data_IF_885793984945
#
_entry.id   IF_885793984945
#
_cell.length_a   1.000
_cell.length_b   1.000
_cell.length_c   1.000
_cell.angle_alpha   90.00
_cell.angle_beta   90.00
_cell.angle_gamma   90.00
#
_symmetry.space_group_name_H-M   'P 1'
#
loop_
_entity.id
_entity.type
_entity.pdbx_description
1 polymer ?
#
# COMPACT_ATOMS: atom_id res chain seq x y z
N UNK A 1 -1.61 3.96 -26.34
CA UNK A 1 -1.67 2.41 -26.54
C UNK A 1 -1.74 2.10 -25.44
N UNK A 2 -2.83 0.65 -25.57
CA UNK A 2 -2.99 0.21 -24.19
C UNK A 2 -4.77 0.15 -23.59
N UNK A 3 -5.53 -0.22 -24.26
CA UNK A 3 -7.09 -0.29 -23.73
C UNK A 3 -6.89 -1.17 -22.89
N UNK A 4 -7.90 -0.79 -21.75
CA UNK A 4 -8.77 -1.93 -20.51
C UNK A 4 -9.51 -1.07 -19.70
N UNK A 5 -10.86 -1.66 -20.28
CA UNK A 5 -11.61 -2.72 -20.16
C UNK A 5 -12.84 -2.46 -18.78
N UNK A 6 -14.09 -2.13 -19.12
CA UNK A 6 -15.20 -2.22 -18.03
C UNK A 6 -15.47 -4.25 -17.66
N UNK A 7 -16.04 -4.06 -16.25
CA UNK A 7 -16.28 -4.96 -16.28
C UNK A 7 -17.61 -4.58 -14.97
N UNK A 8 -18.75 -4.64 -14.65
CA UNK A 8 -19.90 -5.37 -14.96
C UNK A 8 -19.41 -5.64 -13.13
N UNK A 9 -20.98 -5.15 -12.30
CA UNK A 9 -21.33 -5.29 -11.14
C UNK A 9 -21.74 -6.72 -10.98
N UNK A 10 -21.77 -7.18 -9.83
CA UNK A 10 -22.39 -8.64 -9.11
C UNK A 10 -24.07 -8.33 -8.78
N UNK A 11 -24.96 -9.08 -8.87
CA UNK A 11 -26.25 -8.42 -8.21
C UNK A 11 -26.01 -9.21 -6.61
N UNK A 12 -27.05 -8.75 -6.21
CA UNK A 12 -27.30 -9.07 -4.78
C UNK A 12 -27.20 -9.86 -3.57
N UNK A 13 -27.41 -9.85 -2.26
CA UNK A 13 -28.54 -10.36 -1.66
C UNK A 13 -27.73 -9.92 0.04
N UNK A 14 -28.91 -9.08 0.77
CA UNK A 14 -29.41 -9.36 2.44
C UNK A 14 -28.83 -9.32 3.06
N UNK A 15 -29.06 -8.74 3.96
CA UNK A 15 -29.14 -8.93 5.84
C UNK A 15 -29.30 -7.76 6.20
N UNK A 16 -30.34 -6.65 7.09
CA UNK A 16 -30.88 -6.08 8.01
C UNK A 16 -30.79 -7.06 9.70
N UNK A 17 -30.92 -6.55 9.91
CA UNK A 17 -31.05 -5.19 10.87
C UNK A 17 -29.90 -4.37 11.58
N UNK A 18 -29.98 -3.06 12.37
CA UNK A 18 -30.03 -3.10 13.81
C UNK A 18 -30.61 -1.22 13.66
N UNK A 19 -31.41 -0.45 14.03
CA UNK A 19 -31.34 0.65 13.72
C UNK A 19 -31.41 0.81 15.37
N UNK A 20 -30.30 1.99 15.59
CA UNK A 20 -30.51 2.45 17.24
C UNK A 20 -30.29 3.57 16.90
N UNK A 21 -31.58 4.52 17.59
CA UNK A 21 -32.35 6.06 17.49
C UNK A 21 -31.76 6.68 18.45
N UNK A 22 -30.11 6.43 18.71
CA UNK A 22 -29.31 7.83 19.77
C UNK A 22 -27.87 7.94 18.95
N UNK A 23 -28.25 8.60 17.88
CA UNK A 23 -26.74 9.03 17.24
C UNK A 23 -26.88 10.13 16.02
N UNK A 24 -26.55 11.38 15.48
CA UNK A 24 -26.35 12.96 15.09
C UNK A 24 -27.99 13.52 15.18
N UNK A 25 -27.72 14.24 16.74
CA UNK A 25 -27.96 15.61 16.79
C UNK A 25 -26.56 16.28 16.38
N UNK A 26 -26.53 16.42 14.87
CA UNK A 26 -25.37 17.30 14.18
C UNK A 26 -26.18 18.27 14.41
N UNK A 27 -25.85 19.33 14.96
CA UNK A 27 -26.46 20.63 14.46
C UNK A 27 -25.90 21.42 13.22
N UNK A 28 -27.04 20.95 12.32
CA UNK A 28 -27.43 21.05 11.52
C UNK A 28 -28.13 22.64 11.70
N UNK A 29 -27.18 23.73 11.56
CA UNK A 29 -27.00 25.12 11.24
C UNK A 29 -25.70 25.21 10.30
N UNK A 30 -26.69 25.97 9.20
CA UNK A 30 -25.95 26.18 8.11
C UNK A 30 -25.45 25.29 7.03
N UNK A 31 -26.74 25.13 6.53
CA UNK A 31 -26.66 24.70 4.74
C UNK A 31 -27.57 24.78 4.30
N UNK A 32 -28.66 25.43 4.51
CA UNK A 32 -29.72 25.80 3.25
C UNK A 32 -29.13 26.43 1.84
N UNK A 33 -28.76 25.53 1.28
CA UNK A 33 -28.98 26.23 -0.45
C UNK A 33 -30.40 26.18 -0.84
N UNK A 34 -31.12 26.76 -0.45
CA UNK A 34 -32.09 27.70 -1.23
C UNK A 34 -31.21 28.97 -1.52
N UNK A 35 -31.49 29.20 -3.06
CA UNK A 35 -31.27 30.14 -3.53
C UNK A 35 -31.75 31.52 -2.75
N UNK A 36 -31.89 31.95 -2.12
CA UNK A 36 -32.07 33.07 -1.28
C UNK A 36 -31.99 34.31 -2.62
N UNK A 37 -33.15 35.16 -2.72
CA UNK A 37 -33.39 36.10 -3.29
C UNK A 37 -32.02 36.93 -2.92
N UNK A 38 -31.40 37.55 -4.01
CA UNK A 38 -30.24 38.62 -3.86
C UNK A 38 -31.01 39.69 -2.55
N UNK A 39 -29.39 40.11 -1.90
CA UNK A 39 -30.39 40.91 -0.50
C UNK A 39 -30.28 42.54 -1.05
N UNK A 40 -31.25 42.73 -1.04
CA UNK A 40 -31.99 43.73 -1.07
C UNK A 40 -31.12 45.29 -1.40
N UNK A 41 -30.43 45.04 -0.15
CA UNK A 41 -29.33 46.00 0.24
C UNK A 41 -28.04 46.22 -0.87
N UNK A 42 -28.33 45.01 -1.41
CA UNK A 42 -27.32 45.42 -3.04
C UNK A 42 -27.91 46.25 -3.84
N UNK A 43 -29.26 45.88 -4.15
CA UNK A 43 -29.78 46.66 -5.21
C UNK A 43 -29.41 47.91 -5.98
N UNK A 44 -29.22 48.65 -5.21
CA UNK A 44 -28.06 50.24 -5.53
C UNK A 44 -26.89 50.03 -6.00
N UNK A 45 -26.24 49.33 -5.44
CA UNK A 45 -24.63 48.77 -6.07
C UNK A 45 -24.66 48.42 -7.02
N UNK A 46 -25.44 46.98 -7.15
CA UNK A 46 -25.70 46.68 -8.68
C UNK A 46 -26.48 47.35 -9.80
N UNK A 47 -27.27 48.76 -9.44
CA UNK A 47 -27.52 49.96 -10.13
C UNK A 47 -25.92 50.62 -10.72
N UNK A 48 -25.23 50.92 -9.61
CA UNK A 48 -24.34 51.52 -9.59
C UNK A 48 -23.31 51.18 -10.71
N UNK A 49 -22.95 49.52 -10.76
CA UNK A 49 -22.08 48.68 -11.48
C UNK A 49 -22.69 48.40 -12.70
N UNK A 50 -24.33 48.63 -13.25
CA UNK A 50 -24.64 48.79 -14.53
C UNK A 50 -24.00 50.31 -15.23
N UNK A 51 -24.59 51.47 -14.05
CA UNK A 51 -24.56 52.91 -14.80
C UNK A 51 -23.13 53.22 -14.68
N UNK A 52 -22.26 52.15 -14.85
CA UNK A 52 -20.26 52.52 -14.87
C UNK A 52 -19.80 53.99 -14.08
N UNK A 53 -20.77 53.35 -12.11
CA UNK A 53 -20.09 54.56 -11.81
C UNK A 53 -18.52 54.30 -11.07
N UNK A 54 -18.14 55.43 -11.22
CA UNK A 54 -16.27 54.67 -11.06
C UNK A 54 -16.21 54.18 -9.73
N UNK A 55 -15.64 52.96 -10.07
CA UNK A 55 -15.14 51.66 -9.22
C UNK A 55 -14.63 51.99 -7.45
N UNK A 56 -13.64 52.58 -7.25
CA UNK A 56 -13.99 53.42 -6.03
C UNK A 56 -14.96 53.97 -5.33
N UNK A 57 -15.72 54.13 -6.24
CA UNK A 57 -17.11 54.77 -5.29
C UNK A 57 -17.85 53.49 -4.25
N UNK A 58 -17.82 52.44 -5.66
CA UNK A 58 -18.67 51.16 -5.44
C UNK A 58 -18.25 50.29 -4.32
N UNK A 59 -16.60 50.70 -4.35
CA UNK A 59 -15.95 49.61 -3.06
C UNK A 59 -16.62 50.55 -1.85
N UNK A 60 -16.22 51.81 -2.28
CA UNK A 60 -16.48 52.75 -0.93
C UNK A 60 -17.85 52.34 0.10
N UNK A 61 -18.99 52.57 -1.19
CA UNK A 61 -20.39 51.68 -1.01
C UNK A 61 -20.38 50.65 -0.33
N UNK A 62 -19.49 49.44 -1.05
CA UNK A 62 -19.68 48.36 -0.59
C UNK A 62 -19.01 47.98 0.93
N UNK A 63 -17.74 48.80 1.36
CA UNK A 63 -17.40 48.61 2.48
C UNK A 63 -18.48 49.57 3.21
N UNK A 64 -18.94 50.46 3.39
CA UNK A 64 -20.17 50.53 4.22
C UNK A 64 -21.09 50.07 4.42
N UNK A 65 -21.57 48.67 4.36
CA UNK A 65 -22.70 47.49 4.40
C UNK A 65 -22.10 46.65 5.54
N UNK A 66 -22.98 46.74 6.43
CA UNK A 66 -23.06 45.76 7.29
C UNK A 66 -22.33 44.26 7.31
N UNK A 67 -21.70 44.24 8.08
CA UNK A 67 -20.76 43.00 8.22
C UNK A 67 -21.29 41.33 7.53
N UNK A 68 -22.81 41.56 7.80
CA UNK A 68 -23.40 40.22 7.76
C UNK A 68 -23.68 40.23 5.88
N UNK A 69 -24.11 41.44 5.92
CA UNK A 69 -24.09 40.98 3.87
C UNK A 69 -22.63 41.15 3.00
N UNK A 70 -21.80 41.81 3.87
CA UNK A 70 -20.57 41.87 3.47
C UNK A 70 -19.87 39.90 3.57
N UNK A 71 -20.29 39.56 3.90
CA UNK A 71 -20.37 38.01 4.30
C UNK A 71 -20.41 37.22 3.19
N UNK A 72 -21.46 37.29 2.50
CA UNK A 72 -22.46 37.02 1.58
C UNK A 72 -21.88 36.31 0.17
N UNK A 73 -22.52 36.04 -0.81
CA UNK A 73 -21.81 35.55 -1.97
C UNK A 73 -21.98 36.24 -3.34
N UNK A 74 -22.91 37.20 -3.00
CA UNK A 74 -23.20 38.41 -3.96
C UNK A 74 -22.89 39.21 -3.97
N UNK A 75 -22.34 39.88 -2.27
CA UNK A 75 -21.55 40.62 -2.00
C UNK A 75 -19.63 40.94 -2.69
N UNK A 76 -19.71 39.61 -3.04
CA UNK A 76 -18.17 39.02 -3.47
C UNK A 76 -18.05 39.52 -5.31
N UNK A 77 -18.95 38.66 -5.15
CA UNK A 77 -19.11 39.00 -6.98
C UNK A 77 -19.45 40.62 -7.39
N UNK A 78 -20.16 41.37 -6.49
CA UNK A 78 -20.13 42.65 -6.84
C UNK A 78 -18.93 42.96 -6.68
N UNK A 79 -18.07 42.89 -5.79
CA UNK A 79 -16.70 43.45 -4.83
C UNK A 79 -16.00 43.38 -6.23
N UNK A 80 -15.52 42.08 -7.03
CA UNK A 80 -15.03 41.91 -8.03
C UNK A 80 -15.19 42.63 -9.52
N UNK A 81 -17.21 42.92 -9.82
CA UNK A 81 -16.73 43.58 -10.57
C UNK A 81 -16.17 45.32 -10.20
N UNK A 82 -16.76 45.61 -9.14
CA UNK A 82 -16.37 47.00 -8.54
C UNK A 82 -14.69 47.01 -9.04
N UNK A 83 -13.75 45.76 -8.46
CA UNK A 83 -12.72 46.19 -9.07
C UNK A 83 -12.28 46.29 -10.18
N UNK A 84 -12.74 45.51 -10.42
CA UNK A 84 -12.53 45.07 -12.82
C UNK A 84 -13.14 46.80 -12.89
N UNK A 85 -14.10 47.59 -12.52
CA UNK A 85 -13.88 48.81 -13.02
C UNK A 85 -13.20 50.06 -12.44
N UNK A 86 -12.29 49.68 -11.05
CA UNK A 86 -11.20 50.42 -10.57
C UNK A 86 -9.86 49.78 -11.07
N UNK A 87 -10.22 49.20 -11.95
CA UNK A 87 -8.88 48.60 -12.27
C UNK A 87 -7.57 47.97 -11.59
N UNK A 88 -8.18 47.18 -10.69
CA UNK A 88 -7.30 46.16 -9.41
C UNK A 88 -7.53 45.05 -9.53
N UNK A 89 -6.82 44.41 -10.37
CA UNK A 89 -7.31 42.73 -10.82
C UNK A 89 -7.04 41.44 -9.52
N UNK A 90 -5.89 41.97 -9.18
CA UNK A 90 -5.80 41.00 -7.72
C UNK A 90 -6.71 40.97 -7.03
N UNK A 91 -7.07 42.36 -6.39
CA UNK A 91 -8.19 42.52 -5.33
C UNK A 91 -10.04 42.24 -6.22
N UNK A 92 -9.80 42.14 -7.19
CA UNK A 92 -11.43 41.77 -7.84
C UNK A 92 -10.85 39.70 -8.14
N UNK A 93 -9.38 39.35 -8.34
CA UNK A 93 -9.50 38.05 -8.37
C UNK A 93 -9.50 37.32 -7.40
N UNK A 94 -9.58 37.77 -6.04
CA UNK A 94 -9.26 37.28 -4.56
C UNK A 94 -11.07 37.58 -4.36
N UNK A 95 -11.54 38.64 -4.80
CA UNK A 95 -13.11 38.81 -4.21
C UNK A 95 -14.09 37.56 -5.24
N UNK A 96 -13.87 37.30 -6.31
CA UNK A 96 -13.93 36.35 -7.19
C UNK A 96 -13.60 34.97 -6.40
N UNK A 97 -12.44 34.55 -6.03
CA UNK A 97 -12.81 33.95 -5.11
C UNK A 97 -13.34 33.16 -4.31
N UNK A 98 -13.52 34.03 -3.43
CA UNK A 98 -14.42 33.77 -2.06
C UNK A 98 -15.60 34.01 -2.95
N UNK A 99 -16.26 34.46 -3.56
CA UNK A 99 -17.36 34.23 -4.14
C UNK A 99 -17.82 33.00 -4.33
N UNK A 100 -16.85 32.13 -5.32
CA UNK A 100 -16.93 30.80 -5.58
C UNK A 100 -16.85 30.06 -4.15
N UNK A 101 -16.06 30.12 -3.26
CA UNK A 101 -15.80 29.53 -2.06
C UNK A 101 -17.73 29.84 -1.52
N UNK A 102 -17.76 30.24 -0.99
CA UNK A 102 -19.46 30.70 -0.57
C UNK A 102 -20.17 30.40 -1.63
N UNK A 103 -20.64 30.28 -2.74
CA UNK A 103 -21.38 29.59 -3.49
C UNK A 103 -21.32 28.73 -4.77
N UNK A 104 -20.49 27.66 -4.27
CA UNK A 104 -19.89 26.35 -5.20
C UNK A 104 -21.51 25.89 -6.18
N UNK A 105 -20.86 26.33 -7.66
CA UNK A 105 -22.30 26.30 -8.62
C UNK A 105 -23.27 27.27 -9.04
N UNK A 106 -22.75 28.23 -8.49
CA UNK A 106 -23.62 29.21 -8.86
C UNK A 106 -24.00 29.61 -9.93
N UNK A 107 -25.09 29.90 -10.84
CA UNK A 107 -25.26 30.62 -12.28
C UNK A 107 -24.96 31.68 -12.37
N UNK A 108 -24.75 32.61 -11.67
CA UNK A 108 -24.38 34.23 -12.07
C UNK A 108 -23.30 34.33 -13.01
N UNK A 109 -23.16 35.25 -14.06
CA UNK A 109 -22.26 35.10 -14.87
C UNK A 109 -21.16 35.74 -14.24
N UNK A 110 -20.16 34.78 -14.26
CA UNK A 110 -18.46 35.42 -13.74
C UNK A 110 -17.87 35.50 -15.13
N UNK A 111 -18.13 35.19 -16.42
CA UNK A 111 -17.33 35.08 -17.34
C UNK A 111 -16.41 36.62 -17.70
N UNK A 112 -17.36 37.85 -17.71
CA UNK A 112 -16.55 39.25 -18.50
C UNK A 112 -15.26 39.13 -17.40
N UNK A 113 -15.52 39.17 -15.75
CA UNK A 113 -14.67 39.32 -14.93
C UNK A 113 -13.41 38.32 -15.35
N UNK A 114 -13.70 37.02 -15.38
CA UNK A 114 -12.51 36.20 -15.67
C UNK A 114 -11.59 36.33 -16.75
N UNK A 115 -12.45 37.15 -17.89
CA UNK A 115 -11.66 36.63 -19.28
C UNK A 115 -10.30 37.77 -18.91
N UNK A 116 -10.90 38.88 -18.11
CA UNK A 116 -10.45 40.19 -17.72
C UNK A 116 -9.15 39.80 -16.84
N UNK A 117 -9.77 39.25 -15.81
CA UNK A 117 -8.47 38.68 -14.98
C UNK A 117 -7.58 37.68 -15.77
N UNK A 118 -7.83 36.59 -16.43
CA UNK A 118 -6.88 36.11 -17.35
C UNK A 118 -5.70 36.59 -18.09
N UNK A 119 -6.31 37.87 -18.35
CA UNK A 119 -5.67 38.46 -19.30
C UNK A 119 -4.51 39.91 -18.58
N UNK A 120 -5.00 39.99 -17.12
CA UNK A 120 -4.46 41.01 -16.60
C UNK A 120 -3.03 39.86 -15.75
N UNK A 121 -3.54 39.07 -15.32
CA UNK A 121 -2.52 37.49 -14.92
C UNK A 121 -1.55 37.72 -15.83
N UNK A 122 -1.53 37.84 -16.93
CA UNK A 122 -0.56 37.71 -18.14
C UNK A 122 0.54 38.65 -18.23
N UNK A 123 -0.21 39.82 -17.95
CA UNK A 123 0.45 41.08 -18.05
C UNK A 123 1.38 41.20 -16.53
N UNK A 124 0.71 40.69 -15.66
CA UNK A 124 1.00 41.15 -14.50
C UNK A 124 2.47 40.29 -14.44
N UNK A 125 2.35 38.47 -14.70
CA UNK A 125 3.10 37.57 -14.84
C UNK A 125 4.67 37.86 -15.50
N UNK A 126 4.60 39.03 -17.50
CA UNK A 126 5.52 39.27 -18.17
C UNK A 126 6.52 40.28 -17.09
N UNK A 127 5.30 41.07 -16.51
CA UNK A 127 5.78 42.43 -15.26
C UNK A 127 6.65 41.89 -14.32
N UNK A 128 6.58 41.02 -14.20
CA UNK A 128 7.09 39.93 -12.43
C UNK A 128 8.57 39.44 -13.33
N UNK A 129 8.26 38.93 -14.06
CA UNK A 129 9.42 37.99 -15.36
C UNK A 129 10.47 39.52 -15.45
N UNK A 130 9.93 40.25 -16.05
CA UNK A 130 10.82 41.03 -16.61
C UNK A 130 11.30 41.87 -15.60
N UNK A 131 11.62 42.14 -13.91
CA UNK A 131 11.64 42.56 -12.32
C UNK A 131 12.77 41.81 -12.32
N UNK A 132 12.33 40.45 -12.32
CA UNK A 132 13.08 39.22 -11.74
C UNK A 132 14.40 39.56 -12.32
N UNK A 133 14.50 39.68 -13.91
CA UNK A 133 15.58 39.65 -14.65
C UNK A 133 16.31 40.63 -14.56
N UNK A 134 15.64 41.90 -14.32
CA UNK A 134 16.72 43.47 -13.36
C UNK A 134 16.84 42.98 -12.31
N UNK A 135 16.73 41.88 -11.47
CA UNK A 135 17.08 41.43 -10.28
C UNK A 135 16.24 42.79 -9.22
N UNK A 136 15.15 43.31 -9.28
CA UNK A 136 14.49 43.91 -8.23
C UNK A 136 13.33 42.29 -7.94
N UNK A 137 13.87 41.94 -6.66
CA UNK A 137 12.93 40.63 -6.39
C UNK A 137 12.03 41.07 -5.05
N UNK A 138 11.97 42.37 -4.89
CA UNK A 138 11.10 42.57 -4.26
C UNK A 138 9.71 42.77 -5.23
N UNK A 139 10.11 43.39 -6.09
CA UNK A 139 8.92 44.71 -6.75
C UNK A 139 8.22 42.81 -8.02
N UNK A 140 9.17 42.03 -7.95
CA UNK A 140 9.03 41.17 -9.27
C UNK A 140 7.84 39.91 -7.82
N UNK A 141 7.93 39.53 -7.12
CA UNK A 141 7.62 39.13 -5.67
C UNK A 141 5.82 39.55 -5.84
N UNK A 142 6.12 40.78 -5.59
CA UNK A 142 4.61 41.45 -5.70
C UNK A 142 3.93 41.33 -6.77
N UNK A 143 4.60 41.69 -7.82
CA UNK A 143 3.81 41.16 -9.38
C UNK A 143 3.82 40.02 -9.55
N UNK A 144 4.16 38.97 -9.12
CA UNK A 144 3.53 37.62 -9.33
C UNK A 144 2.60 37.30 -8.33
N UNK A 145 2.83 37.98 -7.25
CA UNK A 145 1.58 37.39 -6.22
C UNK A 145 0.72 38.18 -6.67
N UNK A 146 0.60 39.26 -7.58
CA UNK A 146 -0.93 39.57 -7.65
C UNK A 146 -1.54 38.86 -9.24
N UNK A 147 -0.19 38.47 -10.08
CA UNK A 147 -0.90 37.14 -11.11
C UNK A 147 -1.34 35.92 -10.39
N UNK A 148 -0.77 35.21 -9.69
CA UNK A 148 -1.49 34.59 -9.24
C UNK A 148 -2.31 34.35 -8.47
N UNK A 149 -2.73 35.55 -8.06
CA UNK A 149 -4.72 36.17 -7.47
C UNK A 149 -5.39 36.42 -8.39
N UNK A 150 -4.78 36.99 -9.79
CA UNK A 150 -5.49 36.79 -10.67
C UNK A 150 -6.10 35.75 -11.61
N UNK A 151 -5.55 34.61 -11.64
CA UNK A 151 -4.91 33.32 -12.28
C UNK A 151 -3.95 32.70 -11.49
N UNK A 152 -4.77 31.49 -11.24
CA UNK A 152 -3.89 30.33 -10.43
C UNK A 152 -3.13 29.49 -11.37
N UNK A 153 -3.50 29.34 -12.29
CA UNK A 153 -2.38 28.72 -13.57
C UNK A 153 -1.48 29.59 -14.27
N UNK A 154 -1.21 30.61 -13.49
CA UNK A 154 0.18 31.19 -13.54
C UNK A 154 1.30 30.51 -12.58
N UNK A 155 0.86 29.45 -11.83
CA UNK A 155 1.10 28.62 -10.94
C UNK A 155 2.46 27.47 -11.35
N UNK A 156 1.29 27.31 -12.57
CA UNK A 156 1.26 26.08 -13.73
C UNK A 156 2.98 26.41 -14.65
N UNK A 157 3.57 27.74 -14.87
CA UNK A 157 3.79 27.72 -16.09
C UNK A 157 5.74 27.34 -15.66
N UNK A 158 5.93 26.95 -16.30
CA UNK A 158 6.94 26.57 -16.03
C UNK A 158 8.93 27.88 -16.13
N UNK A 159 8.39 28.55 -15.61
CA UNK A 159 10.03 29.34 -15.15
C UNK A 159 10.11 29.05 -13.65
N UNK A 160 11.56 28.91 -14.02
CA UNK A 160 12.62 27.57 -12.66
C UNK A 160 12.76 28.76 -11.39
N UNK A 161 11.49 28.74 -11.20
CA UNK A 161 12.10 29.30 -9.42
C UNK A 161 10.88 30.41 -9.12
N UNK A 162 10.51 31.44 -10.15
CA UNK A 162 9.65 32.55 -9.72
C UNK A 162 8.75 32.40 -8.39
N UNK A 163 8.24 31.19 -8.39
CA UNK A 163 7.01 31.26 -7.18
C UNK A 163 8.07 30.69 -5.93
N UNK A 164 8.92 29.78 -6.04
CA UNK A 164 10.09 29.60 -4.74
C UNK A 164 10.78 31.15 -4.55
N UNK A 165 11.02 31.79 -5.53
CA UNK A 165 11.81 33.29 -5.44
C UNK A 165 10.48 33.92 -4.19
N UNK A 166 9.67 33.84 -4.99
CA UNK A 166 8.64 34.91 -4.40
C UNK A 166 8.68 34.53 -2.78
N UNK A 167 8.22 33.53 -2.54
CA UNK A 167 7.89 32.70 -0.38
C UNK A 167 9.42 33.27 -0.39
N UNK A 168 10.66 32.92 -0.84
CA UNK A 168 11.58 33.52 0.29
C UNK A 168 11.55 34.74 0.02
N UNK A 169 11.71 35.78 -0.67
CA UNK A 169 11.32 36.83 -0.39
C UNK A 169 10.51 37.57 0.39
N UNK A 170 9.11 37.16 0.28
CA UNK A 170 8.30 37.51 1.16
C UNK A 170 8.60 37.14 3.33
N UNK A 171 9.08 36.01 2.83
CA UNK A 171 9.36 35.34 3.95
C UNK A 171 10.90 36.56 4.68
N UNK A 172 11.31 36.41 4.05
CA UNK A 172 12.66 37.71 4.09
C UNK A 172 12.13 39.13 4.48
N UNK A 173 11.55 39.06 4.27
CA UNK A 173 10.96 40.70 4.45
C UNK A 173 9.68 40.48 5.74
N UNK A 174 9.34 40.00 5.68
CA UNK A 174 8.26 39.78 7.21
C UNK A 174 9.21 39.72 8.29
N UNK A 175 10.37 38.76 8.44
CA UNK A 175 11.67 38.37 9.02
C UNK A 175 12.39 39.92 9.03
N UNK A 176 12.11 40.64 8.60
CA UNK A 176 13.25 42.00 8.81
C UNK A 176 12.13 43.12 9.51
N UNK A 177 11.25 42.98 10.23
CA UNK A 177 10.12 43.74 10.60
C UNK A 177 9.06 44.16 9.99
N UNK A 178 8.78 43.83 8.19
CA UNK A 178 7.92 43.97 7.30
C UNK A 178 6.74 43.70 8.48
N UNK A 179 6.18 44.34 8.75
CA UNK A 179 4.92 43.89 9.90
C UNK A 179 3.35 44.66 8.95
N UNK A 180 3.66 44.81 7.64
CA UNK A 180 2.60 44.83 6.86
C UNK A 180 1.50 43.37 7.18
N UNK A 181 0.19 43.81 7.63
CA UNK A 181 -0.88 42.81 7.37
C UNK A 181 -1.19 42.04 5.98
N UNK A 182 -1.26 42.82 5.32
CA UNK A 182 -0.97 42.30 4.07
C UNK A 182 -0.11 41.53 3.18
N UNK A 183 1.31 41.41 3.91
CA UNK A 183 2.15 40.51 3.77
C UNK A 183 2.12 39.28 4.58
N UNK A 184 1.39 39.29 5.30
CA UNK A 184 0.98 37.84 5.80
C UNK A 184 -0.17 37.07 4.77
N UNK A 185 -1.18 37.94 4.80
CA UNK A 185 -2.01 37.39 3.95
C UNK A 185 -1.82 36.76 2.16
N UNK A 186 -0.98 37.81 2.11
CA UNK A 186 -0.16 36.87 0.72
C UNK A 186 1.09 35.76 0.96
N UNK A 187 1.63 35.86 1.99
CA UNK A 187 2.37 34.39 2.14
C UNK A 187 1.23 33.48 2.37
N UNK A 188 0.26 33.83 3.57
CA UNK A 188 -0.38 32.52 3.24
C UNK A 188 -1.40 31.77 2.39
N UNK A 189 -1.72 32.92 1.36
CA UNK A 189 -2.09 32.53 0.13
C UNK A 189 -1.08 31.96 -1.02
N UNK A 190 -0.13 32.46 -0.93
CA UNK A 190 0.78 31.47 -1.92
C UNK A 190 1.52 30.25 -1.37
N UNK A 191 1.35 30.07 0.35
CA UNK A 191 1.89 28.84 0.25
C UNK A 191 0.53 28.09 0.45
N UNK A 192 -0.93 28.41 0.41
CA UNK A 192 -2.26 27.66 0.54
C UNK A 192 -1.79 27.36 -1.76
N UNK A 193 -1.48 28.04 -1.93
CA UNK A 193 -1.33 27.86 -3.59
C UNK A 193 -0.33 26.50 -4.09
N UNK A 194 0.66 26.62 -3.28
CA UNK A 194 1.96 25.31 -3.35
C UNK A 194 1.53 24.25 -2.44
N UNK A 195 0.60 23.97 -1.96
CA UNK A 195 0.13 22.97 -1.40
C UNK A 195 0.88 22.79 -0.08
N UNK A 196 1.37 24.02 0.27
CA UNK A 196 1.91 24.20 1.96
C UNK A 196 1.26 24.35 3.04
N UNK A 197 0.18 23.90 3.13
CA UNK A 197 -1.01 24.11 3.85
C UNK A 197 -0.93 24.20 5.14
N UNK A 198 -0.07 23.56 5.76
CA UNK A 198 0.79 24.01 7.42
C UNK A 198 1.10 25.08 7.40
N UNK A 199 1.82 25.50 6.39
CA UNK A 199 2.66 26.98 6.71
C UNK A 199 1.63 27.85 5.89
N UNK A 200 0.49 27.43 5.32
CA UNK A 200 -0.19 29.02 4.75
C UNK A 200 -1.39 28.91 6.28
N UNK A 201 -1.75 27.96 6.85
CA UNK A 201 -2.33 28.21 8.05
C UNK A 201 -1.61 29.38 9.15
N UNK A 202 -0.07 28.58 9.35
CA UNK A 202 0.30 29.58 10.33
C UNK A 202 0.72 30.84 9.83
N UNK A 203 0.60 31.32 8.62
CA UNK A 203 0.54 32.27 7.92
C UNK A 203 -1.03 33.61 8.27
N UNK A 204 -1.63 32.82 7.89
CA UNK A 204 -3.05 32.97 8.40
C UNK A 204 -3.70 33.57 10.43
N UNK A 205 -2.66 32.70 10.60
CA UNK A 205 -3.00 32.91 12.08
C UNK A 205 -1.73 34.22 12.44
N UNK A 206 -0.82 34.79 11.56
CA UNK A 206 -0.30 36.09 12.44
C UNK A 206 -1.03 37.18 11.72
N UNK A 207 -1.63 36.67 10.52
CA UNK A 207 -2.40 38.05 9.99
C UNK A 207 -3.57 37.98 11.10
N UNK A 208 -4.35 37.27 11.68
CA UNK A 208 -5.53 37.31 12.48
C UNK A 208 -5.17 37.97 13.60
N UNK A 209 -3.64 37.80 14.05
CA UNK A 209 -3.32 38.58 15.22
C UNK A 209 -2.84 39.88 15.04
N UNK A 210 -3.00 40.46 13.84
CA UNK A 210 -2.60 41.84 13.22
C UNK A 210 -3.73 42.40 13.29
N UNK A 211 -5.22 41.68 12.68
CA UNK A 211 -6.13 41.98 11.48
C UNK A 211 -6.55 43.19 12.62
N UNK A 212 -7.19 44.25 12.39
CA UNK A 212 -7.94 44.93 12.69
C UNK A 212 -8.91 45.50 12.31
N UNK A 213 -9.68 45.08 11.00
CA UNK A 213 -10.94 45.21 10.35
C UNK A 213 -11.65 43.40 10.27
N UNK A 214 -12.33 43.77 11.12
CA UNK A 214 -13.34 42.22 11.05
C UNK A 214 -13.80 41.41 10.11
N UNK A 215 -14.26 41.94 8.84
CA UNK A 215 -14.29 41.72 7.97
C UNK A 215 -13.56 40.48 6.92
N UNK A 216 -11.67 41.71 6.88
CA UNK A 216 -11.07 40.76 6.53
C UNK A 216 -10.33 39.63 7.71
N UNK A 217 -10.16 39.90 9.01
CA UNK A 217 -10.49 38.64 9.88
C UNK A 217 -11.38 37.62 9.31
N UNK A 218 -12.77 37.87 9.41
CA UNK A 218 -13.69 36.74 8.81
C UNK A 218 -13.00 36.15 7.05
N UNK A 219 -12.55 36.95 6.68
CA UNK A 219 -12.17 36.74 5.09
C UNK A 219 -10.81 35.18 5.68
N UNK A 220 -9.98 35.64 6.61
CA UNK A 220 -8.42 34.66 6.46
C UNK A 220 -9.63 33.67 7.65
N UNK A 221 -10.44 33.74 8.29
CA UNK A 221 -10.96 32.46 8.79
C UNK A 221 -11.86 31.59 7.98
N UNK A 222 -12.24 31.86 6.93
CA UNK A 222 -13.21 31.38 5.80
C UNK A 222 -11.58 30.30 4.73
N UNK A 223 -10.60 31.39 5.11
CA UNK A 223 -9.06 30.39 4.58
C UNK A 223 -9.12 29.42 5.27
N UNK A 224 -9.06 29.83 6.72
CA UNK A 224 -8.24 28.51 7.99
C UNK A 224 -9.02 27.99 8.05
N UNK A 225 -10.45 27.56 7.76
CA UNK A 225 -11.22 26.32 7.53
C UNK A 225 -11.28 25.53 6.84
N UNK A 226 -10.98 25.75 5.62
CA UNK A 226 -10.50 25.13 4.76
C UNK A 226 -9.45 24.70 4.52
N UNK A 227 -8.38 25.39 4.35
CA UNK A 227 -7.25 24.49 5.10
C UNK A 227 -7.10 23.98 5.77
N UNK A 228 -7.72 23.80 6.91
CA UNK A 228 -7.88 22.68 8.26
C UNK A 228 -8.65 21.30 7.76
N UNK A 229 -9.68 21.71 6.94
CA UNK A 229 -10.74 20.97 5.77
C UNK A 229 -9.44 19.97 5.27
N UNK A 230 -8.77 20.15 4.23
CA UNK A 230 -8.05 19.84 3.44
C UNK A 230 -6.72 18.97 4.61
N UNK A 231 -6.10 19.52 5.16
CA UNK A 231 -5.05 18.96 6.03
C UNK A 231 -5.99 17.55 6.59
N UNK A 232 -7.20 17.47 6.94
CA UNK A 232 -7.47 16.49 7.71
C UNK A 232 -7.98 15.48 6.61
N UNK A 233 -8.45 15.72 5.47
CA UNK A 233 -8.68 14.81 4.11
C UNK A 233 -6.91 14.39 3.76
N UNK A 234 -6.06 15.11 3.13
CA UNK A 234 -4.35 14.63 3.41
C UNK A 234 -4.34 13.71 4.40
N UNK A 235 -4.24 14.38 5.90
CA UNK A 235 -3.95 13.03 7.22
C UNK A 235 -4.48 11.89 7.28
N UNK A 236 -5.90 12.00 6.76
CA UNK A 236 -6.75 10.79 6.66
C UNK A 236 -6.10 9.83 5.32
N UNK A 237 -6.26 10.14 4.15
CA UNK A 237 -4.91 9.69 3.16
C UNK A 237 -3.96 8.92 3.58
N UNK A 238 -3.09 9.67 4.17
CA UNK A 238 -1.49 9.32 4.68
C UNK A 238 -1.67 8.12 5.86
N UNK A 239 -2.90 8.28 6.78
CA UNK A 239 -2.92 7.21 7.86
C UNK A 239 -3.80 5.66 7.33
N UNK A 240 -4.70 5.61 6.04
CA UNK A 240 -5.17 4.64 5.16
C UNK A 240 -3.71 4.34 4.06
N UNK A 241 -3.16 4.65 3.69
CA UNK A 241 -1.68 4.10 2.83
C UNK A 241 -1.33 3.62 4.24
N UNK A 242 -0.73 4.14 5.30
CA UNK A 242 0.47 3.59 5.63
C UNK A 242 -0.30 1.95 6.91
N UNK A 243 -1.93 2.08 6.84
CA UNK A 243 -2.73 0.88 7.44
C UNK A 243 -2.73 -0.12 6.26
N UNK A 244 -2.65 0.33 4.87
CA UNK A 244 -2.38 -0.64 3.31
C UNK A 244 -1.35 -0.73 3.38
N UNK A 245 -0.29 -0.76 3.65
CA UNK A 245 1.18 -0.86 3.81
C UNK A 245 1.50 -2.09 4.84
N UNK A 246 0.51 -1.66 5.87
CA UNK A 246 1.04 -2.28 7.47
C UNK A 246 -0.09 -4.05 6.51
N UNK A 247 -1.26 -3.54 6.46
CA UNK A 247 -1.83 -5.26 6.31
C UNK A 247 -1.41 -5.61 5.23
N UNK A 248 -0.79 -5.09 3.91
CA UNK A 248 0.40 -5.98 3.04
C UNK A 248 1.64 -6.85 3.75
N UNK A 249 2.11 -5.96 4.26
CA UNK A 249 3.54 -6.24 5.46
C UNK A 249 3.55 -7.82 5.94
N UNK A 250 2.03 -7.65 6.66
CA UNK A 250 1.29 -8.67 7.27
C UNK A 250 0.96 -9.74 7.43
N UNK A 251 0.20 -9.77 5.53
CA UNK A 251 -0.06 -10.91 4.18
C UNK A 251 1.33 -11.30 4.06
N UNK A 252 1.82 -10.56 3.63
CA UNK A 252 3.24 -11.19 3.00
C UNK A 252 3.80 -11.99 3.84
N UNK A 253 4.15 -11.87 5.31
CA UNK A 253 4.51 -12.08 6.55
C UNK A 253 3.55 -13.48 7.21
N UNK A 254 2.62 -13.52 6.83
CA UNK A 254 2.14 -14.94 7.14
C UNK A 254 2.27 -16.14 5.77
N UNK A 255 2.07 -15.52 4.53
CA UNK A 255 2.53 -16.39 3.33
C UNK A 255 4.14 -16.61 3.51
N UNK A 256 4.87 -16.23 3.90
CA UNK A 256 6.56 -16.76 3.84
C UNK A 256 6.10 -17.53 5.21
N UNK A 257 5.70 -17.58 6.41
CA UNK A 257 4.90 -18.57 7.74
C UNK A 257 4.89 -19.96 6.44
N UNK A 258 3.72 -19.80 6.10
CA UNK A 258 3.32 -20.68 5.72
C UNK A 258 4.22 -21.27 4.77
N UNK A 259 4.90 -20.89 3.77
CA UNK A 259 5.45 -21.65 2.71
C UNK A 259 6.36 -22.65 3.55
N UNK A 260 7.11 -21.85 4.48
CA UNK A 260 8.28 -22.57 5.36
C UNK A 260 7.68 -23.54 6.06
N UNK A 261 6.58 -23.43 6.90
CA UNK A 261 6.00 -24.74 7.19
C UNK A 261 5.52 -25.55 6.21
N UNK A 262 5.28 -25.49 4.89
CA UNK A 262 4.94 -26.73 3.61
C UNK A 262 6.33 -26.87 3.02
N UNK A 263 7.43 -25.85 3.16
CA UNK A 263 8.55 -26.68 3.32
C UNK A 263 9.12 -27.75 4.61
N UNK A 264 8.61 -27.16 5.44
CA UNK A 264 9.38 -27.87 6.40
C UNK A 264 8.59 -29.33 6.51
N UNK A 265 7.38 -29.87 6.15
CA UNK A 265 6.22 -30.65 6.30
C UNK A 265 6.89 -31.40 4.93
N UNK A 266 7.17 -31.25 4.07
CA UNK A 266 7.87 -31.38 2.37
C UNK A 266 8.99 -32.33 2.45
N UNK A 267 9.75 -31.68 3.47
CA UNK A 267 11.56 -32.38 4.16
C UNK A 267 11.24 -33.49 4.90
N UNK A 268 10.24 -33.49 5.64
CA UNK A 268 9.43 -34.18 7.18
C UNK A 268 9.12 -35.48 5.94
N UNK A 269 8.11 -35.56 4.76
CA UNK A 269 7.95 -36.37 4.18
C UNK A 269 8.83 -37.05 3.53
N UNK A 270 9.97 -36.09 2.80
CA UNK A 270 11.24 -36.95 2.09
C UNK A 270 11.70 -38.18 2.85
N UNK A 271 12.10 -37.16 4.23
CA UNK A 271 13.06 -38.00 5.37
C UNK A 271 12.19 -39.55 5.72
N UNK A 272 10.64 -39.35 5.83
CA UNK A 272 9.68 -40.65 5.75
C UNK A 272 9.73 -41.45 4.77
N UNK A 273 9.66 -40.81 4.00
CA UNK A 273 9.71 -42.39 2.65
C UNK A 273 11.02 -42.62 2.21
N UNK A 274 12.39 -41.86 2.55
CA UNK A 274 13.62 -42.55 2.33
C UNK A 274 13.72 -43.37 3.69
N UNK A 275 13.36 -43.25 4.78
CA UNK A 275 13.45 -44.19 5.73
C UNK A 275 12.63 -45.27 5.77
N UNK A 276 11.92 -45.30 4.84
CA UNK A 276 10.70 -46.26 4.50
C UNK A 276 11.57 -46.77 3.27
N UNK A 277 12.18 -46.63 2.76
CA UNK A 277 12.97 -47.15 1.42
C UNK A 277 13.92 -47.66 2.17
N UNK A 278 14.85 -47.37 2.66
CA UNK A 278 15.77 -47.88 3.15
C UNK A 278 15.61 -49.65 4.36
N UNK A 279 14.54 -49.34 5.00
CA UNK A 279 14.05 -50.00 5.12
C UNK A 279 13.18 -51.52 4.84
N UNK A 280 12.36 -51.18 3.56
CA UNK A 280 12.20 -51.74 2.51
C UNK A 280 13.29 -52.94 1.79
N UNK A 281 14.52 -52.08 1.46
CA UNK A 281 15.61 -52.03 0.98
C UNK A 281 16.75 -53.56 1.72
N UNK A 282 16.79 -53.22 3.16
CA UNK A 282 17.19 -54.07 4.19
C UNK A 282 16.19 -55.02 4.18
N UNK A 283 15.49 -55.41 4.23
CA UNK A 283 14.09 -56.50 4.50
C UNK A 283 14.24 -57.47 3.18
N UNK A 284 14.28 -57.13 2.20
CA UNK A 284 14.57 -57.13 0.85
C UNK A 284 16.14 -58.01 0.86
N UNK A 285 16.97 -57.39 1.58
CA UNK A 285 18.26 -58.51 1.71
C UNK A 285 18.51 -59.34 2.69
N UNK A 286 17.72 -59.18 4.10
CA UNK A 286 17.72 -60.52 4.65
C UNK A 286 16.88 -61.59 4.00
N UNK A 287 15.71 -61.32 3.25
CA UNK A 287 15.58 -62.48 2.48
C UNK A 287 16.19 -62.86 1.46
N UNK A 288 17.17 -62.64 0.82
CA UNK A 288 18.16 -63.05 -0.22
C UNK A 288 19.21 -63.51 0.48
N UNK A 289 19.41 -63.02 1.35
CA UNK A 289 20.23 -63.79 2.68
C UNK A 289 20.05 -65.23 3.13
N UNK A 290 18.72 -65.31 3.57
CA UNK A 290 18.12 -66.20 3.85
C UNK A 290 17.77 -67.39 2.49
N UNK A 291 17.47 -66.62 1.26
CA UNK A 291 17.60 -67.58 0.42
C UNK A 291 18.87 -68.58 0.36
N UNK A 292 20.02 -68.13 -0.17
CA UNK A 292 21.15 -68.21 0.09
C UNK A 292 21.82 -68.95 0.93
N UNK A 293 21.15 -68.82 2.08
CA UNK A 293 21.72 -69.77 3.05
C UNK A 293 21.32 -70.90 3.13
N UNK A 294 19.60 -71.33 3.02
CA UNK A 294 18.67 -72.25 2.88
C UNK A 294 19.40 -73.13 1.38
N UNK A 295 19.94 -72.32 0.20
CA UNK A 295 20.77 -72.63 -0.89
C UNK A 295 22.11 -73.46 -0.83
N UNK A 296 22.69 -72.82 0.34
CA UNK A 296 23.70 -73.85 0.91
C UNK A 296 24.00 -74.73 1.66
N UNK A 297 22.55 -74.59 2.96
CA UNK A 297 22.37 -75.89 3.34
C UNK A 297 22.00 -76.86 2.77
N UNK A 298 21.45 -76.78 1.99
CA UNK A 298 21.10 -78.14 0.92
C UNK A 298 22.00 -78.39 -0.13
N UNK A 299 22.75 -77.72 -0.29
CA UNK A 299 24.15 -78.34 -1.05
C UNK A 299 24.59 -79.11 -0.19
N UNK A 300 25.22 -78.42 1.14
CA UNK A 300 26.20 -79.35 2.44
C UNK A 300 25.17 -80.19 2.64
N UNK A 301 24.44 -80.71 2.52
CA UNK A 301 23.11 -81.76 2.83
C UNK A 301 23.58 -82.45 1.62
N UNK A 302 23.23 -81.90 0.23
CA UNK A 302 24.08 -83.04 -1.02
C UNK A 302 25.34 -83.52 -0.89
N UNK A 303 26.33 -83.09 -0.57
CA UNK A 303 27.87 -83.03 -0.24
C UNK A 303 27.82 -84.43 0.79
N UNK A 304 27.45 -84.21 1.65
CA UNK A 304 27.04 -85.11 3.15
C UNK A 304 26.54 -86.80 2.49
N UNK A 305 25.20 -86.27 1.90
CA UNK A 305 24.96 -87.61 1.32
C UNK A 305 25.90 -88.60 0.20
N UNK A 306 26.43 -87.41 -0.59
CA UNK A 306 27.49 -87.92 -1.82
C UNK A 306 28.85 -88.49 -1.20
N UNK A 307 28.96 -88.03 0.58
CA UNK A 307 30.34 -88.20 1.05
C UNK A 307 30.10 -89.80 1.68
N UNK A 308 28.82 -90.50 2.40
CA UNK A 308 28.43 -91.32 3.51
C UNK A 308 27.81 -92.81 2.37
N UNK A 309 28.22 -91.87 0.92
CA UNK A 309 27.99 -93.44 0.12
C UNK A 309 26.33 -93.78 -0.24
N UNK A 310 25.61 -92.79 0.19
CA UNK A 310 24.00 -92.92 -0.64
C UNK A 310 23.87 -93.29 -1.92
N UNK A 311 24.59 -92.38 -2.89
CA UNK A 311 24.98 -92.19 -3.98
C UNK A 311 25.73 -93.69 -4.68
N UNK A 312 24.64 -94.77 -5.31
CA UNK A 312 24.83 -96.13 -5.99
C UNK A 312 25.71 -95.92 -6.87
N UNK A 313 26.78 -95.86 -7.22
CA UNK A 313 27.49 -96.04 -8.55
C UNK A 313 27.67 -97.11 -8.50
N UNK A 314 26.53 -97.69 -9.62
CA UNK A 314 26.62 -98.67 -10.19
C UNK A 314 27.77 -98.85 -11.65
N UNK A 315 28.74 -99.13 -11.41
CA UNK A 315 29.82 -99.86 -11.96
C UNK A 315 31.10 -99.68 -11.78
N UNK A 316 31.72 -100.62 -11.78
CA UNK A 316 33.29 -101.09 -11.43
C UNK A 316 34.34 -100.03 -11.50
N UNK A 317 34.18 -98.85 -10.59
CA UNK A 317 35.65 -97.56 -10.85
C UNK A 317 36.54 -98.24 -9.59
N UNK A 318 37.95 -97.80 -10.31
CA UNK A 318 38.90 -98.27 -9.72
C UNK A 318 39.25 -97.58 -7.84
N UNK A 319 39.71 -98.15 -6.76
CA UNK A 319 39.67 -97.27 -5.40
C UNK A 319 40.10 -96.12 -5.52
N UNK A 320 41.00 -95.86 -6.52
CA UNK A 320 41.78 -94.33 -6.81
C UNK A 320 41.04 -93.19 -7.04
N UNK A 321 40.00 -93.60 -7.90
CA UNK A 321 39.14 -92.95 -8.22
C UNK A 321 38.03 -92.42 -6.99
N UNK A 322 37.62 -93.45 -6.70
CA UNK A 322 36.95 -93.36 -4.95
C UNK A 322 37.52 -92.28 -4.26
N UNK A 323 39.14 -92.24 -3.69
CA UNK A 323 39.70 -91.64 -2.84
C UNK A 323 39.93 -90.27 -3.31
N UNK A 324 40.16 -89.85 -4.34
CA UNK A 324 40.22 -88.37 -5.09
C UNK A 324 38.52 -87.66 -5.42
N UNK A 325 37.46 -88.68 -5.94
CA UNK A 325 36.51 -87.77 -5.05
C UNK A 325 36.20 -87.50 -4.45
N UNK A 326 36.22 -88.53 -3.04
CA UNK A 326 35.85 -88.09 -1.62
C UNK A 326 36.82 -87.12 -1.32
N UNK A 327 37.74 -86.48 -1.69
CA UNK A 327 39.21 -85.51 -1.39
C UNK A 327 38.16 -84.08 -2.08
N UNK A 328 37.64 -84.47 -2.71
CA UNK A 328 37.06 -83.53 -3.60
C UNK A 328 35.94 -82.80 -3.16
N UNK A 329 34.59 -83.94 -2.80
CA UNK A 329 34.24 -83.82 -2.25
C UNK A 329 34.52 -83.36 -0.88
N UNK A 330 35.08 -83.67 -0.03
CA UNK A 330 35.56 -82.94 1.45
C UNK A 330 36.00 -81.55 1.36
N UNK A 331 36.26 -80.86 0.22
CA UNK A 331 37.03 -79.33 -0.02
C UNK A 331 35.76 -78.87 -0.30
N UNK A 332 34.65 -79.24 -1.26
CA UNK A 332 34.03 -78.67 -1.56
C UNK A 332 33.03 -78.52 -0.19
N UNK A 333 33.00 -79.10 0.48
CA UNK A 333 31.84 -79.65 2.04
C UNK A 333 32.47 -78.14 3.06
N UNK A 334 33.75 -78.05 3.11
CA UNK A 334 34.61 -77.07 3.80
C UNK A 334 34.42 -75.90 3.27
N UNK A 335 34.29 -75.67 1.98
CA UNK A 335 34.23 -74.46 1.54
C UNK A 335 32.89 -74.15 1.52
N UNK A 336 32.05 -75.13 1.11
CA UNK A 336 30.10 -74.67 1.40
C UNK A 336 29.95 -74.42 2.74
N UNK A 337 30.46 -74.98 3.89
CA UNK A 337 30.27 -74.35 5.24
C UNK A 337 30.67 -73.32 5.57
N UNK A 338 31.97 -72.57 4.88
CA UNK A 338 32.69 -71.42 5.27
C UNK A 338 31.93 -70.76 4.39
N UNK A 339 31.25 -70.41 3.26
CA UNK A 339 30.04 -69.46 2.71
C UNK A 339 28.88 -69.58 3.48
N UNK A 340 28.51 -70.95 4.15
CA UNK A 340 27.36 -70.52 5.26
C UNK A 340 27.74 -69.52 6.39
N UNK A 341 28.57 -69.59 6.77
CA UNK A 341 29.30 -69.43 8.04
C UNK A 341 29.21 -67.78 7.42
N UNK A 342 29.98 -67.61 6.47
CA UNK A 342 29.64 -66.05 6.24
C UNK A 342 28.60 -65.45 5.87
N UNK A 343 27.87 -65.71 5.38
CA UNK A 343 26.35 -65.45 5.11
C UNK A 343 25.51 -65.18 6.23
N UNK A 344 25.53 -66.15 6.87
CA UNK A 344 25.07 -65.91 8.70
C UNK A 344 25.42 -65.26 9.71
N UNK A 345 26.71 -64.85 9.31
CA UNK A 345 27.27 -63.21 10.08
C UNK A 345 27.21 -62.06 9.46
N UNK A 346 26.98 -62.46 8.04
CA UNK A 346 26.43 -60.69 7.48
C UNK A 346 25.04 -60.78 7.69
N UNK A 347 24.00 -61.91 7.72
CA UNK A 347 22.72 -61.95 7.84
C UNK A 347 22.57 -61.14 9.62
N UNK A 348 23.53 -61.47 10.38
CA UNK A 348 23.36 -60.96 11.94
C UNK A 348 23.51 -60.00 12.45
N UNK A 349 25.01 -59.47 11.45
CA UNK A 349 25.28 -58.07 11.28
C UNK A 349 24.12 -57.08 10.88
N UNK A 350 23.31 -57.62 9.92
CA UNK A 350 22.15 -56.61 9.65
C UNK A 350 20.98 -56.45 10.38
N UNK A 351 20.96 -57.65 11.22
CA UNK A 351 19.91 -57.67 12.03
C UNK A 351 20.21 -56.56 13.50
N UNK A 352 21.43 -56.52 13.61
CA UNK A 352 21.86 -56.24 14.84
C UNK A 352 21.89 -54.30 14.31
N UNK A 353 22.04 -54.02 13.27
CA UNK A 353 21.82 -52.58 12.32
C UNK A 353 20.73 -52.18 12.72
N UNK A 354 19.38 -53.74 12.48
CA UNK A 354 18.25 -52.91 12.18
C UNK A 354 17.59 -52.80 13.65
N UNK A 355 17.94 -53.72 14.51
CA UNK A 355 17.48 -53.22 16.23
C UNK A 355 18.28 -51.83 16.83
N UNK A 356 19.52 -51.62 16.29
CA UNK A 356 20.20 -50.47 16.49
C UNK A 356 19.32 -48.78 16.13
N UNK A 357 18.59 -49.27 14.39
CA UNK A 357 18.25 -48.35 13.96
C UNK A 357 17.28 -48.15 14.51
N UNK A 358 16.30 -49.49 14.67
CA UNK A 358 14.78 -48.83 15.59
C UNK A 358 15.13 -48.31 17.05
N UNK A 359 15.66 -48.61 17.59
CA UNK A 359 16.30 -48.18 19.32
C UNK A 359 16.63 -46.53 19.24
N UNK A 360 16.99 -46.39 17.86
CA UNK A 360 17.19 -44.71 17.80
C UNK A 360 16.29 -43.91 17.48
N UNK A 361 15.06 -44.57 16.95
CA UNK A 361 14.20 -43.49 16.56
C UNK A 361 12.64 -43.33 17.43
N UNK A 362 12.50 -43.17 18.16
CA UNK A 362 11.20 -43.63 19.60
C UNK A 362 10.42 -43.35 19.01
N UNK A 363 10.18 -42.56 18.37
CA UNK A 363 8.56 -41.93 17.89
C UNK A 363 8.10 -42.91 16.92
N UNK A 364 8.38 -43.41 16.19
CA UNK A 364 8.08 -44.76 15.47
C UNK A 364 6.83 -46.19 16.40
N UNK A 365 7.37 -46.03 17.29
CA UNK A 365 6.74 -46.80 18.36
C UNK A 365 5.49 -46.64 18.98
N UNK A 366 5.52 -45.26 19.30
CA UNK A 366 4.34 -44.30 19.99
C UNK A 366 3.42 -44.61 18.60
N UNK A 367 3.50 -44.65 17.38
CA UNK A 367 2.38 -44.81 16.39
C UNK A 367 1.51 -45.95 15.93
N UNK A 368 2.22 -46.84 16.35
CA UNK A 368 1.55 -48.02 16.58
C UNK A 368 0.54 -48.76 17.59
N UNK A 369 0.98 -48.16 18.87
CA UNK A 369 -0.30 -48.25 19.90
C UNK A 369 -1.14 -47.34 20.25
N UNK A 370 -1.26 -45.96 19.53
CA UNK A 370 -2.28 -45.58 19.09
C UNK A 370 -3.19 -46.12 17.95
N UNK A 371 -3.49 -47.38 18.43
CA UNK A 371 -4.72 -47.92 16.92
C UNK A 371 -5.92 -46.70 17.07
N UNK A 372 -6.17 -45.83 16.56
CA UNK A 372 -7.10 -45.11 15.86
C UNK A 372 -7.36 -44.82 14.54
N UNK A 373 -7.52 -45.62 13.33
CA UNK A 373 -7.51 -45.12 12.15
C UNK A 373 -8.76 -44.65 12.14
N UNK A 374 -8.99 -43.35 11.72
CA UNK A 374 -10.08 -41.90 10.83
C UNK A 374 -10.55 -42.81 9.74
N UNK A 375 -11.55 -44.21 9.46
CA UNK A 375 -12.27 -44.19 8.78
C UNK A 375 -13.42 -43.12 8.10
N UNK A 376 -12.76 -42.46 7.10
CA UNK A 376 -13.16 -41.22 6.57
C UNK A 376 -13.64 -42.06 5.08
N UNK A 377 -14.33 -42.26 5.07
CA UNK A 377 -15.00 -42.58 3.59
C UNK A 377 -15.35 -41.37 2.60
N UNK A 378 -14.59 -41.51 1.58
CA UNK A 378 -14.32 -40.97 0.62
C UNK A 378 -15.78 -41.53 -0.23
N UNK A 379 -17.05 -40.47 -0.25
CA UNK A 379 -18.01 -40.83 -1.41
C UNK A 379 -17.65 -40.06 -2.67
N UNK A 380 -17.68 -40.50 -4.23
CA UNK A 380 -17.58 -40.01 -5.05
C UNK A 380 -18.86 -38.46 -5.75
#
# INVERSE_FOLDING_TARGET
>A
MHAYRAHRTPPGSRGCPLWSPWAVVIVLLVTGAASAAPDPRLAPIEKMVADATPGGMIVKALEGLPLEVRQTADYHLLLARAHQIASEPWLSGEALAFFRHLEPGSTRDTRAVEQWLAREADRLFTEAMSLYRNGDLPAAADAYLKAVQCDQTVLARPENGLGEQTLSTLRAALNQGGHASVNWYGLGFLDYRHDHLRAARSAFEEYLRKAKDPYWAWRANVWMRRIDAEIEVVSRARRDEARAKAEASARAAADSVRHEKVEQQQRLERQRAEAGRRTFERRRHLLELDARIREADLRIEALQRQRTGQVSVDGYGSTYVMAVNQRLVKSELVEMTQVRAELAAEREDLEREDLLSTASNPEWVKGQEAGHMPVGSVSY
#
